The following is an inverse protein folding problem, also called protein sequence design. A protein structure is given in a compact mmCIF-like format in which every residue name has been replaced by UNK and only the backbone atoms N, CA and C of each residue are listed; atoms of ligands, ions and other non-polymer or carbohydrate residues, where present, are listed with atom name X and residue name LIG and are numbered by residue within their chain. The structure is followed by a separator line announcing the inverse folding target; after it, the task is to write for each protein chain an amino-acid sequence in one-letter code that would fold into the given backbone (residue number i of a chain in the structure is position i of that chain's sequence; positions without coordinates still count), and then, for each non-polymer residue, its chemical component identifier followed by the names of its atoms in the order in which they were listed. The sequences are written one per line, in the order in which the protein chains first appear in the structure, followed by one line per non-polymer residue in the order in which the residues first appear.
data_IF_429256702595
#
_entry.id   IF_429256702595
#
_cell.length_a   1.000
_cell.length_b   1.000
_cell.length_c   1.000
_cell.angle_alpha   90.00
_cell.angle_beta   90.00
_cell.angle_gamma   90.00
#
_symmetry.space_group_name_H-M   'P 1'
#
loop_
_entity.id
_entity.type
_entity.pdbx_description
1 polymer ?
#
# COMPACT_ATOMS: atom_id res chain seq x y z
N UNK A 1 -46.43 -29.25 -22.38
CA UNK A 1 -44.84 -29.93 -21.77
C UNK A 1 -44.95 -31.02 -20.25
N UNK A 2 -44.59 -32.13 -19.87
CA UNK A 2 -45.23 -32.83 -19.16
C UNK A 2 -43.98 -33.17 -18.51
N UNK A 3 -43.70 -32.92 -17.40
CA UNK A 3 -42.07 -32.35 -16.42
C UNK A 3 -42.77 -33.80 -15.52
N UNK A 4 -41.56 -34.41 -15.64
CA UNK A 4 -41.40 -35.86 -14.16
C UNK A 4 -41.05 -34.91 -12.90
N UNK A 5 -41.98 -35.12 -11.58
CA UNK A 5 -41.81 -34.46 -10.30
C UNK A 5 -41.08 -35.70 -9.73
N UNK A 6 -40.07 -36.10 -8.73
CA UNK A 6 -39.72 -37.16 -8.08
C UNK A 6 -40.00 -36.34 -6.12
N UNK A 7 -40.96 -36.90 -5.90
CA UNK A 7 -41.07 -36.63 -4.06
C UNK A 7 -39.81 -36.56 -3.22
N UNK A 8 -38.99 -37.83 -2.87
CA UNK A 8 -37.67 -37.87 -3.03
C UNK A 8 -36.89 -36.41 -3.49
N UNK A 9 -36.66 -36.19 -4.32
CA UNK A 9 -35.60 -34.39 -4.72
C UNK A 9 -36.35 -33.82 -4.09
N UNK A 10 -37.81 -33.53 -4.45
CA UNK A 10 -38.64 -32.19 -3.60
C UNK A 10 -38.19 -32.34 -2.13
N UNK A 11 -38.26 -33.17 -1.18
CA UNK A 11 -37.94 -33.11 -0.16
C UNK A 11 -36.55 -33.64 0.29
N UNK A 12 -35.62 -33.77 -0.37
CA UNK A 12 -34.01 -33.38 -0.53
C UNK A 12 -33.97 -32.31 -0.72
N UNK A 13 -34.28 -31.33 -1.88
CA UNK A 13 -33.92 -30.20 -2.02
C UNK A 13 -34.46 -29.12 -0.91
N UNK A 14 -35.53 -29.17 -0.77
CA UNK A 14 -36.72 -28.54 0.21
C UNK A 14 -36.34 -28.46 1.79
N UNK A 15 -35.31 -30.14 2.60
CA UNK A 15 -35.29 -30.11 3.36
C UNK A 15 -36.37 -30.34 4.51
N UNK A 16 -37.39 -30.75 3.93
CA UNK A 16 -39.20 -31.26 3.97
C UNK A 16 -39.18 -32.63 4.43
N UNK A 17 -40.87 -32.52 4.56
CA UNK A 17 -41.00 -33.80 4.78
C UNK A 17 -42.66 -33.99 4.11
N UNK A 18 -42.80 -33.27 3.09
CA UNK A 18 -44.28 -32.90 1.90
C UNK A 18 -44.65 -34.23 1.81
N UNK A 19 -45.92 -34.24 1.75
CA UNK A 19 -46.48 -35.55 1.57
C UNK A 19 -46.69 -35.08 -0.34
N UNK A 20 -47.18 -36.53 -0.56
CA UNK A 20 -47.69 -36.02 -2.42
C UNK A 20 -48.83 -36.00 -2.70
N UNK A 21 -49.64 -35.86 -1.26
CA UNK A 21 -50.71 -35.62 -1.44
C UNK A 21 -51.35 -33.84 -0.97
N UNK A 22 -50.29 -33.19 -0.18
CA UNK A 22 -50.12 -31.83 -0.44
C UNK A 22 -49.08 -31.33 -1.17
N UNK A 23 -48.39 -31.97 -1.84
CA UNK A 23 -47.44 -31.28 -3.15
C UNK A 23 -48.85 -31.06 -4.02
N UNK A 24 -49.14 -32.64 -4.63
CA UNK A 24 -50.07 -32.33 -5.48
C UNK A 24 -51.39 -31.43 -5.70
N UNK A 25 -51.66 -30.81 -4.29
CA UNK A 25 -52.58 -30.23 -3.94
C UNK A 25 -52.41 -29.00 -4.54
N UNK A 26 -50.78 -28.86 -4.03
CA UNK A 26 -50.58 -27.23 -4.28
C UNK A 26 -50.54 -26.67 -5.94
N UNK A 27 -49.79 -27.85 -6.49
CA UNK A 27 -49.42 -27.82 -8.04
C UNK A 27 -51.07 -27.66 -8.83
N UNK A 28 -52.21 -28.72 -8.43
CA UNK A 28 -53.04 -28.47 -8.90
C UNK A 28 -53.66 -26.87 -8.66
N UNK A 29 -53.40 -26.21 -7.40
CA UNK A 29 -54.16 -25.12 -7.52
C UNK A 29 -53.27 -23.84 -8.62
N UNK A 30 -52.09 -24.38 -8.82
CA UNK A 30 -51.08 -23.57 -10.18
C UNK A 30 -52.00 -23.94 -11.02
N UNK A 31 -53.03 -24.66 -11.69
CA UNK A 31 -53.84 -25.11 -13.05
C UNK A 31 -52.58 -25.98 -13.51
N UNK A 32 -51.96 -26.48 -12.98
CA UNK A 32 -51.00 -27.80 -13.37
C UNK A 32 -51.94 -28.97 -13.46
N UNK A 33 -51.54 -29.95 -14.52
CA UNK A 33 -52.71 -31.04 -14.53
C UNK A 33 -51.54 -31.88 -13.85
N UNK A 34 -51.75 -32.47 -12.97
CA UNK A 34 -51.53 -33.78 -12.10
C UNK A 34 -51.58 -35.27 -12.11
N UNK A 35 -50.67 -35.98 -12.79
CA UNK A 35 -51.21 -37.05 -12.92
C UNK A 35 -49.79 -38.02 -12.24
N UNK A 36 -50.06 -39.55 -12.16
CA UNK A 36 -48.64 -40.36 -11.63
C UNK A 36 -48.71 -41.00 -10.64
N UNK A 37 -47.97 -41.31 -9.80
CA UNK A 37 -47.90 -42.63 -8.86
C UNK A 37 -47.24 -41.42 -6.98
N UNK A 38 -47.24 -42.60 -6.40
CA UNK A 38 -46.88 -41.74 -4.81
C UNK A 38 -45.20 -41.49 -4.89
N UNK A 39 -44.85 -41.87 -5.58
CA UNK A 39 -43.38 -41.46 -5.77
C UNK A 39 -42.81 -40.13 -6.78
N UNK A 40 -43.43 -40.50 -7.91
CA UNK A 40 -43.18 -39.46 -8.70
C UNK A 40 -44.67 -39.09 -9.61
N UNK A 41 -44.63 -37.88 -9.71
CA UNK A 41 -45.72 -37.24 -10.34
C UNK A 41 -45.55 -36.80 -11.81
N UNK A 42 -45.99 -36.91 -12.74
CA UNK A 42 -46.23 -36.67 -14.27
C UNK A 42 -47.38 -35.26 -14.16
N UNK A 43 -46.21 -34.22 -14.59
CA UNK A 43 -47.11 -32.92 -13.79
C UNK A 43 -47.08 -32.24 -15.47
N UNK A 44 -48.24 -31.87 -15.93
CA UNK A 44 -48.41 -31.32 -17.56
C UNK A 44 -48.44 -29.43 -17.17
N UNK A 45 -47.33 -29.29 -17.78
CA UNK A 45 -47.07 -27.25 -17.39
C UNK A 45 -48.42 -26.66 -18.76
N UNK A 46 -49.28 -25.64 -18.20
CA UNK A 46 -49.65 -24.86 -19.23
C UNK A 46 -49.13 -24.02 -19.98
N UNK A 47 -49.65 -23.38 -20.74
CA UNK A 47 -49.43 -22.89 -21.85
C UNK A 47 -48.85 -21.63 -21.68
N UNK A 48 -49.63 -20.86 -20.52
CA UNK A 48 -49.26 -19.93 -19.85
C UNK A 48 -48.11 -19.81 -18.76
N UNK A 49 -47.64 -20.49 -18.54
CA UNK A 49 -46.45 -20.90 -17.93
C UNK A 49 -44.98 -21.21 -18.27
N UNK A 50 -44.79 -20.55 -19.15
CA UNK A 50 -43.41 -20.72 -20.01
C UNK A 50 -41.88 -20.81 -19.62
N UNK A 51 -42.19 -20.44 -18.18
CA UNK A 51 -40.99 -20.51 -17.11
C UNK A 51 -41.04 -21.82 -16.32
N UNK A 52 -42.01 -22.83 -17.07
CA UNK A 52 -41.72 -23.75 -15.84
C UNK A 52 -41.56 -25.14 -17.15
N UNK A 53 -40.56 -25.06 -17.11
CA UNK A 53 -39.28 -26.34 -17.71
C UNK A 53 -38.58 -27.02 -17.52
N UNK A 54 -38.26 -27.24 -16.04
CA UNK A 54 -37.60 -28.39 -15.40
C UNK A 54 -37.78 -28.49 -14.36
N UNK A 55 -37.90 -29.35 -13.84
CA UNK A 55 -38.10 -30.33 -12.09
C UNK A 55 -38.16 -29.22 -11.01
N UNK A 56 -36.82 -29.03 -11.10
CA UNK A 56 -36.71 -27.48 -10.13
C UNK A 56 -37.67 -26.53 -10.15
N UNK A 57 -38.45 -26.62 -11.30
CA UNK A 57 -39.19 -24.88 -11.06
C UNK A 57 -40.71 -25.49 -10.39
N UNK A 58 -41.18 -27.08 -10.60
CA UNK A 58 -41.82 -27.01 -9.85
C UNK A 58 -41.55 -27.09 -8.08
N UNK A 59 -40.57 -27.86 -8.03
CA UNK A 59 -40.06 -27.75 -6.70
C UNK A 59 -40.27 -26.36 -5.98
N UNK A 60 -39.98 -25.25 -6.82
CA UNK A 60 -39.76 -24.22 -6.21
C UNK A 60 -41.26 -23.41 -6.27
N UNK A 61 -42.32 -23.88 -7.36
CA UNK A 61 -43.70 -23.73 -6.60
C UNK A 61 -44.57 -24.06 -5.56
N UNK A 62 -43.58 -25.42 -5.70
CA UNK A 62 -44.30 -25.84 -4.14
C UNK A 62 -43.48 -25.31 -3.23
N UNK A 63 -42.61 -25.04 -2.99
CA UNK A 63 -42.20 -23.96 -1.84
C UNK A 63 -42.67 -23.19 -2.07
N UNK A 64 -43.07 -22.08 -2.87
CA UNK A 64 -43.42 -20.76 -3.14
C UNK A 64 -44.96 -20.61 -2.39
N UNK A 65 -45.89 -21.81 -2.60
CA UNK A 65 -47.16 -21.79 -2.37
C UNK A 65 -47.22 -22.22 -1.03
N UNK A 66 -46.25 -23.20 -0.33
CA UNK A 66 -46.33 -24.11 0.98
C UNK A 66 -45.78 -23.04 2.00
N UNK A 67 -44.69 -21.93 1.75
CA UNK A 67 -44.15 -21.11 2.40
C UNK A 67 -42.93 -21.33 2.85
N UNK A 68 -42.17 -20.43 2.29
CA UNK A 68 -40.27 -20.70 2.68
C UNK A 68 -40.08 -20.28 3.83
N UNK A 69 -41.12 -19.99 4.80
CA UNK A 69 -40.70 -19.51 5.95
C UNK A 69 -41.25 -20.65 6.95
N UNK A 70 -41.64 -21.58 6.56
CA UNK A 70 -41.71 -23.22 7.36
C UNK A 70 -40.48 -24.07 6.73
N UNK A 71 -39.85 -23.53 5.97
CA UNK A 71 -38.34 -24.59 5.72
C UNK A 71 -37.70 -23.98 7.38
N UNK A 72 -37.51 -25.65 7.94
CA UNK A 72 -36.26 -25.56 9.34
C UNK A 72 -35.21 -24.80 8.76
N UNK A 73 -34.29 -24.21 8.98
CA UNK A 73 -33.08 -23.50 8.71
C UNK A 73 -32.13 -24.54 9.37
N UNK A 74 -31.48 -25.14 8.48
CA UNK A 74 -30.06 -26.30 8.87
C UNK A 74 -28.84 -26.06 8.69
N UNK A 75 -27.99 -26.02 9.44
CA UNK A 75 -26.21 -25.96 8.77
C UNK A 75 -26.09 -26.50 7.52
N UNK A 76 -25.28 -26.06 6.33
CA UNK A 76 -25.20 -26.55 5.50
C UNK A 76 -24.19 -27.97 5.82
N UNK A 77 -24.12 -29.20 5.95
CA UNK A 77 -23.12 -30.55 6.20
C UNK A 77 -22.24 -30.22 5.27
N UNK A 78 -20.84 -30.18 6.30
CA UNK A 78 -19.35 -30.10 4.79
C UNK A 78 -18.52 -30.57 6.09
N UNK A 79 -17.33 -30.98 5.77
CA UNK A 79 -16.08 -31.55 6.14
C UNK A 79 -15.35 -30.10 6.76
N UNK A 80 -15.30 -29.87 7.95
CA UNK A 80 -15.01 -28.54 8.90
C UNK A 80 -13.61 -28.51 7.71
N UNK A 81 -13.51 -27.65 7.21
CA UNK A 81 -12.28 -26.29 6.58
C UNK A 81 -12.03 -25.17 7.16
N UNK A 82 -11.03 -25.09 8.28
CA UNK A 82 -10.34 -23.85 8.88
C UNK A 82 -10.60 -22.82 7.58
N UNK A 83 -11.09 -21.83 7.28
CA UNK A 83 -10.55 -20.70 6.31
C UNK A 83 -9.73 -20.14 7.29
N UNK A 84 -8.32 -19.71 6.67
CA UNK A 84 -7.36 -19.13 6.62
C UNK A 84 -7.27 -18.07 5.86
N UNK A 85 -6.42 -16.35 6.55
CA UNK A 85 -5.91 -16.10 5.51
C UNK A 85 -4.92 -16.18 4.38
N UNK A 86 -4.84 -16.01 3.16
CA UNK A 86 -4.00 -15.89 2.24
C UNK A 86 -2.45 -15.22 2.56
N UNK A 87 -1.35 -15.89 2.50
CA UNK A 87 -0.27 -14.94 2.52
C UNK A 87 -0.15 -13.62 2.41
N UNK A 88 -0.95 -13.42 1.11
CA UNK A 88 -0.36 -11.95 0.39
C UNK A 88 -1.74 -11.62 1.08
N UNK A 89 -3.10 -12.07 1.89
CA UNK A 89 -4.13 -11.17 2.39
C UNK A 89 -3.44 -10.37 3.61
N UNK A 90 -2.72 -11.47 4.61
CA UNK A 90 -2.10 -11.02 5.90
C UNK A 90 -1.05 -10.05 5.53
N UNK A 91 -0.17 -9.78 4.48
CA UNK A 91 0.84 -8.79 4.04
C UNK A 91 -0.32 -7.86 3.88
N UNK A 92 -0.68 -7.70 2.84
CA UNK A 92 -2.13 -6.28 2.48
C UNK A 92 -2.38 -5.99 3.67
N UNK A 93 -3.28 -6.68 4.84
CA UNK A 93 -3.48 -5.98 5.81
C UNK A 93 -2.40 -5.90 6.61
N UNK A 94 -0.96 -5.86 6.66
CA UNK A 94 0.16 -5.75 7.47
C UNK A 94 0.92 -3.85 6.74
N UNK A 95 0.36 -3.78 5.73
CA UNK A 95 0.83 -2.59 4.99
C UNK A 95 -0.44 -1.73 5.41
N UNK A 96 -1.32 -1.64 5.48
CA UNK A 96 -2.69 -1.16 5.88
C UNK A 96 -2.36 -0.96 7.27
N UNK A 97 -1.92 -1.97 8.22
CA UNK A 97 -1.82 -1.69 9.77
C UNK A 97 -0.77 -1.09 10.01
N UNK A 98 0.22 -0.84 9.31
CA UNK A 98 1.58 -0.05 9.21
C UNK A 98 1.43 1.44 8.90
N UNK A 99 0.40 1.93 7.60
CA UNK A 99 0.56 2.80 6.98
C UNK A 99 -0.56 3.30 8.46
N UNK A 100 -1.78 2.99 9.13
CA UNK A 100 -2.13 3.67 10.46
C UNK A 100 -1.21 3.82 11.45
N UNK A 101 -0.25 3.48 11.64
CA UNK A 101 0.53 3.42 12.42
C UNK A 101 1.56 4.45 12.89
N UNK A 102 1.72 4.72 11.31
CA UNK A 102 2.31 5.92 10.89
C UNK A 102 1.37 7.39 11.19
N UNK A 103 0.16 7.00 11.31
CA UNK A 103 -0.49 8.14 11.39
C UNK A 103 -1.77 8.57 10.53
N UNK A 104 -1.25 7.58 8.98
CA UNK A 104 -2.06 7.97 7.78
C UNK A 104 -3.59 7.17 8.32
N UNK A 105 -4.87 8.01 7.53
CA UNK A 105 -6.13 7.32 7.26
C UNK A 105 -6.56 6.84 6.07
N UNK A 106 -7.40 5.48 6.71
CA UNK A 106 -7.68 5.04 4.77
C UNK A 106 -8.89 5.69 4.05
N UNK A 107 -8.72 5.89 3.14
CA UNK A 107 -9.87 5.99 2.17
C UNK A 107 -9.80 5.55 1.00
N UNK A 108 -10.77 5.54 0.59
CA UNK A 108 -11.04 4.33 -0.99
C UNK A 108 -12.20 5.89 -1.61
N UNK A 109 -10.76 5.95 -2.95
CA UNK A 109 -11.24 6.78 -4.58
C UNK A 109 -12.07 5.97 -5.21
N UNK A 110 -12.56 6.26 -5.87
CA UNK A 110 -13.22 5.37 -7.21
C UNK A 110 -12.11 5.11 -8.40
N UNK A 111 -12.34 3.63 -8.53
CA UNK A 111 -11.36 3.26 -9.54
C UNK A 111 -11.72 4.26 -10.97
N UNK A 112 -12.49 4.44 -11.48
CA UNK A 112 -12.85 5.21 -12.63
C UNK A 112 -12.65 6.74 -12.61
N UNK A 113 -11.57 7.35 -13.34
CA UNK A 113 -11.25 8.41 -13.21
C UNK A 113 -11.54 9.42 -14.49
N UNK A 114 -10.94 10.60 -14.45
CA UNK A 114 -11.10 11.88 -15.78
C UNK A 114 -10.12 11.29 -16.45
N UNK A 115 -10.31 11.45 -17.93
CA UNK A 115 -9.64 11.29 -18.84
C UNK A 115 -7.92 12.00 -18.90
N UNK A 116 -8.67 13.60 -18.20
CA UNK A 116 -7.89 14.70 -18.23
C UNK A 116 -6.57 14.42 -17.28
N UNK A 117 -7.06 13.69 -16.20
CA UNK A 117 -6.07 13.39 -14.96
C UNK A 117 -4.60 12.71 -15.44
N UNK A 118 -4.40 12.25 -16.45
CA UNK A 118 -3.10 12.24 -17.15
C UNK A 118 -2.26 13.41 -17.83
N UNK A 119 -3.13 14.21 -18.00
CA UNK A 119 -2.34 15.78 -18.40
C UNK A 119 -2.58 16.40 -17.40
N UNK A 120 -3.47 16.84 -16.31
CA UNK A 120 -2.92 17.39 -14.96
C UNK A 120 -1.74 17.30 -14.36
N UNK A 121 -1.78 15.64 -14.45
CA UNK A 121 -0.32 14.98 -14.01
C UNK A 121 0.74 15.60 -14.87
N UNK A 122 1.01 15.70 -15.46
CA UNK A 122 2.20 15.66 -16.89
C UNK A 122 2.52 14.30 -17.69
N UNK A 123 1.24 13.54 -17.23
CA UNK A 123 1.93 12.10 -17.71
C UNK A 123 2.14 11.59 -19.17
N UNK A 124 3.44 11.18 -19.80
CA UNK A 124 3.41 10.67 -20.68
C UNK A 124 3.81 9.47 -20.90
N UNK A 125 2.65 9.17 -22.00
CA UNK A 125 2.33 7.36 -22.18
C UNK A 125 3.64 6.88 -22.61
N UNK A 126 4.25 6.21 -22.49
CA UNK A 126 4.89 5.23 -23.43
C UNK A 126 4.53 4.74 -24.44
N UNK A 127 5.62 4.87 -25.52
CA UNK A 127 4.76 4.08 -27.01
C UNK A 127 3.62 3.09 -26.87
N UNK A 128 2.56 3.67 -27.05
CA UNK A 128 1.73 1.77 -27.60
C UNK A 128 0.82 2.07 -26.21
N UNK A 129 1.09 2.69 -25.02
CA UNK A 129 0.21 2.81 -23.89
C UNK A 129 -0.84 3.75 -24.34
N UNK A 130 -2.00 3.20 -23.48
CA UNK A 130 -3.12 3.54 -23.60
C UNK A 130 -3.94 3.82 -22.24
N UNK A 131 -5.13 4.91 -22.41
CA UNK A 131 -6.00 4.67 -20.57
C UNK A 131 -6.74 3.21 -21.33
N UNK A 132 -7.17 2.73 -20.24
CA UNK A 132 -8.47 2.06 -20.42
C UNK A 132 -9.62 2.20 -20.19
N UNK A 133 -10.36 2.34 -21.47
CA UNK A 133 -11.48 3.31 -21.60
C UNK A 133 -12.98 2.31 -21.53
N UNK A 134 -13.94 3.16 -20.99
CA UNK A 134 -15.29 2.10 -20.81
C UNK A 134 -16.56 3.11 -21.47
N UNK A 135 -17.12 1.58 -22.06
CA UNK A 135 -17.86 1.54 -23.10
C UNK A 135 -19.28 2.71 -22.67
N UNK A 136 -19.51 2.30 -21.99
CA UNK A 136 -20.60 3.01 -21.06
C UNK A 136 -20.34 3.08 -19.59
N UNK A 137 -19.83 4.76 -19.85
CA UNK A 137 -19.44 5.77 -18.24
C UNK A 137 -20.42 5.90 -17.70
N UNK A 138 -20.72 6.50 -16.55
CA UNK A 138 -21.77 7.00 -15.96
C UNK A 138 -21.66 8.81 -15.58
N UNK A 139 -20.22 9.33 -16.28
CA UNK A 139 -19.75 10.58 -16.63
C UNK A 139 -18.89 10.68 -17.17
N UNK A 140 -18.22 11.90 -18.49
CA UNK A 140 -17.20 12.26 -18.94
C UNK A 140 -15.76 12.03 -17.75
N UNK A 141 -16.27 12.64 -16.73
CA UNK A 141 -15.36 12.93 -15.86
C UNK A 141 -14.92 11.07 -15.10
N UNK A 142 -15.24 10.12 -15.09
CA UNK A 142 -15.46 8.67 -15.41
C UNK A 142 -15.37 7.97 -16.52
N UNK A 143 -15.15 8.58 -17.38
CA UNK A 143 -14.75 7.46 -18.92
C UNK A 143 -13.49 6.14 -18.67
N UNK A 144 -12.45 6.61 -17.80
CA UNK A 144 -11.17 5.75 -17.95
C UNK A 144 -11.10 5.45 -16.36
N UNK A 145 -10.19 3.77 -16.92
CA UNK A 145 -9.89 3.06 -15.72
C UNK A 145 -8.48 3.80 -14.93
N UNK A 146 -8.40 4.49 -13.84
CA UNK A 146 -7.50 4.93 -13.05
C UNK A 146 -5.81 4.17 -13.48
N UNK A 147 -4.90 4.92 -13.69
CA UNK A 147 -3.40 4.36 -14.13
C UNK A 147 -2.45 4.78 -12.42
N UNK A 148 -3.30 5.57 -11.69
CA UNK A 148 -2.91 6.25 -10.73
C UNK A 148 -3.53 6.34 -9.39
N UNK A 149 -3.76 5.94 -8.08
CA UNK A 149 -4.31 6.37 -7.07
C UNK A 149 -4.50 8.18 -6.53
N UNK A 150 -3.19 8.28 -6.75
CA UNK A 150 -2.66 9.99 -6.76
C UNK A 150 -3.70 10.98 -7.08
N UNK A 151 -4.38 10.97 -8.72
CA UNK A 151 -5.34 12.00 -8.68
C UNK A 151 -6.76 11.57 -7.85
N UNK A 152 -6.81 10.30 -7.57
CA UNK A 152 -8.03 10.18 -6.68
C UNK A 152 -7.63 11.32 -4.78
N UNK A 153 -6.25 10.80 -4.38
CA UNK A 153 -5.69 11.24 -3.19
C UNK A 153 -5.86 13.03 -3.46
N UNK A 154 -5.34 13.37 -4.32
CA UNK A 154 -5.14 14.95 -4.26
C UNK A 154 -6.68 15.66 -4.36
N UNK A 155 -7.77 15.05 -5.03
CA UNK A 155 -9.13 15.21 -4.99
C UNK A 155 -9.67 15.31 -3.51
N UNK A 156 -9.08 14.19 -2.86
CA UNK A 156 -9.75 13.79 -1.52
C UNK A 156 -8.66 14.92 -0.56
N UNK A 157 -7.61 15.23 -0.80
CA UNK A 157 -6.62 16.34 -0.35
C UNK A 157 -7.56 17.95 -0.51
N UNK A 158 -8.42 18.05 -1.82
CA UNK A 158 -8.61 19.22 -2.06
C UNK A 158 -10.24 19.89 -1.70
N UNK A 159 -11.07 18.44 -1.32
CA UNK A 159 -11.96 18.68 -0.29
C UNK A 159 -11.81 18.63 0.79
N UNK A 160 -10.97 17.92 1.10
CA UNK A 160 -10.62 18.24 2.81
C UNK A 160 -10.45 19.59 3.45
N UNK A 161 -9.55 20.09 2.53
CA UNK A 161 -9.05 21.53 2.82
C UNK A 161 -10.34 22.86 2.26
N UNK A 162 -11.28 22.61 1.40
CA UNK A 162 -12.25 23.50 1.28
C UNK A 162 -13.22 23.40 2.54
N UNK A 163 -13.50 22.13 2.87
CA UNK A 163 -13.94 22.02 4.24
C UNK A 163 -13.35 22.75 5.24
N UNK A 164 -11.92 23.24 5.45
CA UNK A 164 -11.40 24.13 6.60
C UNK A 164 -10.39 23.36 7.51
N UNK A 165 -9.99 21.60 6.80
CA UNK A 165 -8.89 20.71 7.21
C UNK A 165 -7.56 21.07 6.77
N UNK A 166 -6.54 21.79 7.60
CA UNK A 166 -5.37 21.34 6.72
C UNK A 166 -4.35 20.39 7.12
N UNK A 167 -3.91 19.22 7.96
CA UNK A 167 -3.69 18.11 8.32
C UNK A 167 -4.52 16.97 8.00
N UNK A 168 -3.93 16.58 6.54
CA UNK A 168 -4.55 15.72 5.88
C UNK A 168 -3.43 14.82 5.56
N UNK A 169 -3.42 13.65 6.43
CA UNK A 169 -3.09 12.04 5.86
C UNK A 169 -3.88 11.37 5.56
N UNK A 170 -3.67 10.57 4.25
CA UNK A 170 -4.21 9.73 4.15
C UNK A 170 -3.59 8.49 3.19
N UNK A 171 -3.81 7.35 2.61
CA UNK A 171 -3.57 5.97 2.30
C UNK A 171 -4.78 5.68 1.80
N UNK A 172 -4.05 4.98 0.21
CA UNK A 172 -5.28 4.01 -0.02
C UNK A 172 -4.40 2.81 -0.61
N UNK A 173 -5.23 1.36 -0.28
CA UNK A 173 -4.83 0.20 -0.56
C UNK A 173 -5.92 0.17 -2.09
N UNK A 174 -5.79 0.12 -3.49
CA UNK A 174 -6.33 -0.08 -4.54
C UNK A 174 -5.84 -0.75 -5.71
N UNK A 175 -6.90 -1.19 -6.73
CA UNK A 175 -6.33 -1.42 -8.00
C UNK A 175 -5.90 -0.02 -9.43
N UNK A 176 -5.30 -0.08 -9.61
CA UNK A 176 -4.86 0.65 -10.90
C UNK A 176 -4.42 -0.17 -12.35
N UNK A 177 -4.61 0.25 -13.23
CA UNK A 177 -4.67 0.06 -14.74
C UNK A 177 -3.71 0.34 -16.01
N UNK A 178 -3.26 -0.51 -16.34
CA UNK A 178 -2.45 -0.75 -17.38
C UNK A 178 -2.49 -1.36 -18.50
N UNK A 179 -2.76 -0.90 -19.99
CA UNK A 179 -3.13 -1.07 -21.26
C UNK A 179 -1.92 -0.53 -22.51
N UNK A 180 -1.80 -1.50 -23.16
CA UNK A 180 -1.17 -1.12 -24.46
C UNK A 180 -1.78 -1.43 -25.68
N UNK A 181 -1.75 -1.10 -27.02
CA UNK A 181 -2.37 -1.07 -28.07
C UNK A 181 -2.00 -2.78 -28.19
N UNK A 182 -3.05 -3.61 -28.72
CA UNK A 182 -3.47 -4.83 -29.08
C UNK A 182 -3.79 -5.94 -27.87
N UNK A 183 -3.50 -5.34 -26.87
CA UNK A 183 -3.86 -6.13 -25.29
C UNK A 183 -5.37 -6.22 -25.63
N UNK A 184 -5.91 -7.39 -24.86
CA UNK A 184 -7.04 -8.13 -25.06
C UNK A 184 -7.74 -7.43 -23.39
N UNK A 185 -6.86 -7.36 -22.85
CA UNK A 185 -6.96 -7.29 -20.96
C UNK A 185 -6.24 -6.48 -20.82
N UNK A 186 -6.70 -5.66 -19.61
CA UNK A 186 -5.49 -4.79 -19.20
C UNK A 186 -5.20 -5.57 -17.89
N UNK A 187 -3.73 -4.77 -17.28
CA UNK A 187 -3.13 -5.38 -16.44
C UNK A 187 -3.69 -4.61 -15.34
N UNK A 188 -4.18 -5.10 -14.51
CA UNK A 188 -5.07 -4.74 -13.52
C UNK A 188 -3.08 -4.87 -11.90
N UNK A 189 -2.81 -3.90 -11.55
CA UNK A 189 -1.78 -3.92 -10.25
C UNK A 189 -2.86 -3.22 -8.75
N UNK A 190 -2.78 -4.21 -7.96
CA UNK A 190 -2.40 -3.62 -6.18
C UNK A 190 -1.41 -2.43 -6.02
N UNK A 191 -2.02 -1.29 -5.75
CA UNK A 191 -1.48 -0.10 -5.74
C UNK A 191 -1.49 -0.11 -4.11
N UNK A 192 -0.34 0.55 -2.94
CA UNK A 192 -0.75 1.42 -1.95
C UNK A 192 0.08 3.10 -2.21
N UNK A 193 -0.78 3.92 -1.87
CA UNK A 193 -0.37 5.15 -2.25
C UNK A 193 -1.00 6.24 -0.99
N UNK A 194 0.11 6.95 -0.40
CA UNK A 194 -0.43 8.07 0.57
C UNK A 194 0.03 9.61 -0.15
N UNK A 195 -0.71 10.17 1.02
CA UNK A 195 -0.67 11.81 0.94
C UNK A 195 -0.73 12.41 2.27
N UNK A 196 0.48 13.33 2.46
CA UNK A 196 0.44 14.14 3.32
C UNK A 196 0.32 15.70 3.34
N UNK A 197 -0.33 15.99 4.15
CA UNK A 197 -0.24 17.46 4.44
C UNK A 197 -0.56 18.26 5.22
N UNK A 198 -0.19 19.37 4.84
CA UNK A 198 -0.21 20.61 6.77
C UNK A 198 1.09 19.70 7.85
N UNK A 199 0.64 19.30 9.02
CA UNK A 199 1.61 19.12 9.71
C UNK A 199 0.41 18.08 10.64
N UNK A 200 1.80 17.45 11.13
CA UNK A 200 1.40 15.69 12.05
C UNK A 200 0.41 16.30 12.87
N UNK A 201 0.25 17.35 13.83
CA UNK A 201 -0.41 17.81 14.78
C UNK A 201 -1.27 19.35 14.52
N UNK A 202 -1.83 19.71 15.08
CA UNK A 202 -2.63 21.02 15.14
C UNK A 202 -1.73 21.72 16.17
N UNK A 203 -1.31 22.96 16.42
CA UNK A 203 -0.05 22.96 17.31
C UNK A 203 -0.83 23.59 18.79
N UNK A 204 0.20 22.65 19.21
CA UNK A 204 -0.12 21.76 20.64
C UNK A 204 0.72 23.08 22.18
N UNK A 205 -0.21 23.43 23.43
CA UNK A 205 0.58 23.97 24.35
C UNK A 205 2.35 23.30 24.53
N UNK A 206 2.46 22.23 24.27
CA UNK A 206 3.86 21.42 24.29
C UNK A 206 4.42 22.10 23.07
N UNK A 207 3.94 22.57 22.29
CA UNK A 207 5.05 23.06 20.78
C UNK A 207 5.66 24.32 21.00
N UNK A 208 6.53 24.26 21.79
CA UNK A 208 7.73 24.71 21.98
C UNK A 208 7.92 25.17 20.45
N UNK A 209 7.70 26.20 19.98
CA UNK A 209 7.56 26.87 18.57
C UNK A 209 9.06 26.80 18.91
N UNK A 210 9.67 25.79 18.03
CA UNK A 210 11.20 25.72 17.52
C UNK A 210 11.66 27.45 17.57
N UNK A 211 11.90 28.29 18.69
CA UNK A 211 12.63 29.94 19.08
C UNK A 211 13.69 29.99 18.41
N UNK A 212 14.31 29.26 18.84
CA UNK A 212 15.86 29.02 19.11
C UNK A 212 17.28 28.40 18.08
N UNK A 213 16.60 27.91 16.68
CA UNK A 213 17.50 27.85 15.80
C UNK A 213 17.19 27.70 14.40
N UNK A 214 17.35 29.32 13.82
CA UNK A 214 17.04 29.82 12.41
C UNK A 214 17.67 28.74 11.50
N UNK A 215 18.36 27.72 12.07
CA UNK A 215 18.86 26.34 10.70
C UNK A 215 18.18 25.00 10.86
N UNK A 216 17.38 24.47 12.26
CA UNK A 216 16.40 23.65 12.02
C UNK A 216 15.04 24.05 11.26
N UNK A 217 14.76 25.24 11.27
CA UNK A 217 13.28 25.39 10.94
C UNK A 217 13.33 26.03 9.04
N UNK A 218 14.47 25.71 8.52
CA UNK A 218 15.13 25.82 7.25
C UNK A 218 15.09 24.72 6.49
N UNK A 219 15.37 23.69 7.34
CA UNK A 219 15.24 22.15 6.79
C UNK A 219 14.33 21.55 6.96
N UNK A 220 13.45 21.85 7.81
CA UNK A 220 11.62 21.22 7.75
C UNK A 220 10.68 21.69 7.14
N UNK A 221 10.83 23.07 6.92
CA UNK A 221 9.92 24.34 6.20
C UNK A 221 8.58 24.08 6.92
N UNK A 222 7.74 25.29 6.69
CA UNK A 222 6.31 24.84 7.04
C UNK A 222 5.48 23.56 6.61
N UNK A 223 5.49 22.74 7.67
CA UNK A 223 4.66 21.70 7.52
C UNK A 223 5.42 20.65 7.11
N UNK A 224 4.85 19.26 6.88
CA UNK A 224 5.03 17.92 6.06
C UNK A 224 6.14 17.73 5.00
N UNK A 225 7.15 17.34 4.99
CA UNK A 225 8.06 17.36 3.94
C UNK A 225 8.49 15.99 3.18
N UNK A 226 9.56 15.73 2.41
CA UNK A 226 9.75 14.41 1.78
C UNK A 226 10.60 13.34 3.08
N UNK A 227 11.18 13.76 3.57
CA UNK A 227 11.87 13.35 5.07
C UNK A 227 10.33 12.65 5.43
N UNK A 228 9.14 13.19 5.75
CA UNK A 228 8.00 12.85 6.73
C UNK A 228 7.58 11.33 5.74
N UNK A 229 7.44 11.84 4.06
CA UNK A 229 7.20 10.19 3.66
C UNK A 229 8.25 9.61 3.37
N UNK A 230 9.53 9.92 3.97
CA UNK A 230 10.67 8.88 3.47
C UNK A 230 10.13 7.90 4.90
N UNK A 231 9.85 8.84 6.05
CA UNK A 231 9.87 8.22 7.29
C UNK A 231 9.17 7.10 7.48
N UNK A 232 7.64 7.32 6.61
CA UNK A 232 6.40 6.39 6.65
C UNK A 232 6.73 5.08 6.10
N UNK A 233 7.31 5.26 4.89
CA UNK A 233 8.20 4.39 3.77
C UNK A 233 9.04 3.47 4.63
N UNK A 234 10.38 3.86 5.52
CA UNK A 234 11.54 3.77 5.92
C UNK A 234 10.27 3.01 7.26
N UNK A 235 9.08 2.95 8.19
CA UNK A 235 8.62 2.01 8.98
C UNK A 235 7.70 0.73 8.53
N UNK A 236 7.11 0.89 6.73
CA UNK A 236 6.41 0.21 6.49
C UNK A 236 7.74 -1.09 5.90
N UNK A 237 9.12 -0.67 5.50
CA UNK A 237 10.36 -1.39 5.41
C UNK A 237 10.97 -2.31 6.15
N UNK A 238 10.62 -1.37 7.62
CA UNK A 238 10.83 -2.59 9.00
C UNK A 238 10.35 -3.56 9.17
N UNK A 239 8.82 -2.73 9.23
CA UNK A 239 7.58 -4.15 9.84
C UNK A 239 7.14 -4.88 8.77
N UNK A 240 8.01 -5.09 7.19
CA UNK A 240 7.50 -5.96 6.54
C UNK A 240 9.02 -6.72 6.31
N UNK A 241 9.81 -6.51 7.20
CA UNK A 241 11.39 -6.69 6.51
C UNK A 241 12.07 -6.96 5.79
N UNK A 242 11.79 -5.66 4.99
CA UNK A 242 12.28 -5.38 3.78
C UNK A 242 13.93 -5.35 3.93
N UNK A 243 14.78 -6.32 2.94
CA UNK A 243 15.91 -5.81 2.30
C UNK A 243 16.50 -5.42 1.46
N UNK A 244 17.66 -4.54 1.68
CA UNK A 244 18.19 -4.22 -0.42
C UNK A 244 17.09 -2.86 -0.22
N UNK A 245 16.50 -2.31 0.81
CA UNK A 245 15.74 -0.65 0.21
C UNK A 245 16.32 -0.02 0.11
N UNK A 246 15.89 0.72 -1.01
CA UNK A 246 16.93 2.05 -1.90
C UNK A 246 16.13 3.18 -2.16
N UNK A 247 16.45 4.30 -2.22
CA UNK A 247 15.41 5.41 -2.70
C UNK A 247 16.62 5.94 -3.31
N UNK A 248 16.41 6.58 -4.78
CA UNK A 248 17.48 6.80 -5.86
C UNK A 248 16.50 7.95 -6.69
N UNK A 249 17.00 8.92 -6.66
CA UNK A 249 16.74 10.60 -7.43
C UNK A 249 16.16 10.14 -8.62
N UNK A 250 14.67 10.32 -8.79
CA UNK A 250 14.60 10.70 -10.37
C UNK A 250 13.51 11.73 -10.50
N UNK A 251 13.33 12.14 -11.88
CA UNK A 251 12.26 13.66 -11.93
C UNK A 251 10.99 12.97 -12.49
N UNK A 252 10.15 13.10 -12.19
CA UNK A 252 9.00 12.76 -12.82
C UNK A 252 8.00 13.96 -12.80
N UNK A 253 7.04 13.73 -13.75
CA UNK A 253 6.12 15.51 -14.29
C UNK A 253 5.63 15.76 -12.81
N UNK A 254 4.81 14.96 -12.22
CA UNK A 254 3.79 15.21 -11.68
C UNK A 254 4.76 15.75 -9.88
N UNK A 255 6.38 15.37 -9.70
CA UNK A 255 6.69 15.19 -8.27
C UNK A 255 7.49 16.70 -8.80
N UNK A 256 8.14 17.81 -7.77
CA UNK A 256 8.97 18.59 -7.45
C UNK A 256 10.07 17.79 -7.69
N UNK A 257 11.18 18.58 -8.89
CA UNK A 257 12.72 18.24 -8.88
C UNK A 257 13.50 18.49 -8.04
N UNK A 258 14.47 17.53 -7.56
CA UNK A 258 15.24 17.62 -6.41
C UNK A 258 14.60 16.81 -5.33
N UNK A 259 13.13 16.57 -4.86
CA UNK A 259 12.53 16.66 -4.49
C UNK A 259 11.69 14.93 -4.49
N UNK A 260 12.05 14.54 -5.20
CA UNK A 260 11.37 13.07 -6.02
C UNK A 260 12.60 11.98 -6.15
N UNK A 261 11.76 11.26 -5.74
CA UNK A 261 12.76 9.61 -5.82
C UNK A 261 11.87 8.43 -6.14
N UNK A 262 12.21 7.48 -7.04
CA UNK A 262 12.32 6.28 -7.27
C UNK A 262 12.51 5.29 -6.18
N UNK A 263 11.37 4.18 -5.29
CA UNK A 263 11.83 3.65 -4.48
C UNK A 263 12.13 2.37 -5.22
N UNK A 264 13.14 1.43 -4.35
CA UNK A 264 13.72 0.32 -5.08
C UNK A 264 13.74 -1.16 -3.79
N UNK A 265 13.90 -2.26 -4.12
CA UNK A 265 13.54 -3.00 -3.39
C UNK A 265 13.96 -4.16 -4.12
N UNK A 266 15.47 -4.64 -3.40
CA UNK A 266 16.48 -5.80 -4.31
C UNK A 266 16.35 -5.29 -5.24
N UNK A 267 16.78 -3.81 -5.67
CA UNK A 267 17.26 -3.72 -7.14
C UNK A 267 15.95 -3.72 -8.57
N UNK A 268 14.66 -4.22 -8.16
CA UNK A 268 13.42 -3.74 -8.95
C UNK A 268 12.91 -2.41 -8.17
N UNK A 269 12.14 -1.44 -9.40
CA UNK A 269 11.59 -0.03 -8.92
C UNK A 269 10.20 -0.78 -8.43
N UNK A 270 9.77 0.02 -7.05
CA UNK A 270 8.55 -0.64 -6.87
C UNK A 270 7.42 0.41 -6.91
N UNK A 271 7.68 1.93 -6.91
CA UNK A 271 7.20 2.82 -7.01
C UNK A 271 8.10 3.86 -7.08
N UNK A 272 7.44 5.07 -6.41
CA UNK A 272 8.02 6.36 -6.14
C UNK A 272 7.32 7.14 -5.03
N UNK A 273 8.43 8.14 -4.31
CA UNK A 273 8.25 9.19 -3.09
C UNK A 273 8.75 10.84 -3.75
N UNK A 274 7.90 11.65 -3.44
CA UNK A 274 8.50 12.85 -3.74
C UNK A 274 7.37 13.68 -3.00
N UNK A 275 7.69 14.69 -3.17
CA UNK A 275 6.96 16.56 -3.10
C UNK A 275 6.14 16.66 -4.77
N UNK A 276 4.97 16.85 -3.95
CA UNK A 276 4.01 16.91 -5.68
C UNK A 276 4.36 18.57 -5.96
N UNK A 277 4.68 18.51 -7.59
CA UNK A 277 4.55 19.93 -7.86
C UNK A 277 3.76 20.70 -7.93
N UNK A 278 3.98 22.16 -7.36
CA UNK A 278 2.46 23.01 -7.31
C UNK A 278 1.69 23.33 -8.15
N UNK A 279 2.84 23.14 -10.20
CA UNK A 279 1.64 23.18 -11.04
C UNK A 279 0.28 21.80 -11.23
N UNK A 280 1.00 20.64 -10.61
CA UNK A 280 0.04 19.72 -10.22
C UNK A 280 -1.20 19.96 -9.00
N UNK A 281 -0.62 20.60 -8.17
CA UNK A 281 -1.44 20.99 -6.99
C UNK A 281 -2.76 21.68 -7.10
N UNK A 282 -2.37 22.98 -7.92
CA UNK A 282 -3.10 23.84 -8.84
C UNK A 282 -4.04 23.01 -9.22
N UNK A 283 -3.76 22.34 -10.22
CA UNK A 283 -4.71 21.85 -11.35
C UNK A 283 -5.79 21.00 -10.37
N UNK A 284 -5.43 20.36 -9.79
CA UNK A 284 -6.10 19.42 -8.42
C UNK A 284 -6.81 20.60 -7.54
N UNK A 285 -6.83 21.83 -7.59
CA UNK A 285 -7.41 22.93 -6.45
C UNK A 285 -6.67 22.23 -5.10
N UNK A 286 -5.40 21.61 -5.04
CA UNK A 286 -5.24 21.62 -3.48
C UNK A 286 -3.80 22.67 -3.32
N UNK A 287 -3.79 22.68 -2.16
CA UNK A 287 -2.80 23.53 -1.53
C UNK A 287 -1.61 22.86 -0.66
N UNK A 288 0.16 23.24 -1.08
CA UNK A 288 0.52 22.77 -0.42
C UNK A 288 1.55 23.23 0.62
N UNK A 289 2.77 22.39 1.11
CA UNK A 289 3.30 21.31 0.37
C UNK A 289 2.61 20.08 0.74
N UNK A 290 2.15 19.23 -0.43
CA UNK A 290 1.68 17.56 -0.09
C UNK A 290 3.34 16.89 -0.84
N UNK A 291 3.29 15.94 0.24
CA UNK A 291 4.39 14.86 -0.17
C UNK A 291 3.19 13.64 -0.22
N UNK A 292 3.61 12.81 -1.52
CA UNK A 292 2.91 11.45 -1.67
C UNK A 292 4.00 10.48 -1.85
N UNK A 293 3.34 8.97 -2.63
CA UNK A 293 3.82 7.58 -2.38
C UNK A 293 3.59 7.30 -3.09
N UNK A 294 3.15 6.04 -3.92
CA UNK A 294 3.09 5.25 -4.31
C UNK A 294 3.40 3.93 -5.07
N UNK A 295 3.09 2.57 -4.30
CA UNK A 295 3.89 1.72 -4.55
C UNK A 295 2.73 0.33 -5.13
N UNK A 296 4.02 -0.30 -5.72
CA UNK A 296 3.47 -1.77 -5.80
C UNK A 296 3.19 -2.71 -5.43
N UNK A 297 2.31 -3.25 -4.49
CA UNK A 297 1.68 -4.10 -3.34
C UNK A 297 2.92 -5.50 -3.40
N UNK A 298 2.45 -6.56 -4.96
CA UNK A 298 2.51 -7.80 -5.00
C UNK A 298 4.06 -7.71 -4.79
N UNK A 299 5.09 -6.67 -5.64
CA UNK A 299 6.88 -6.46 -5.20
C UNK A 299 6.93 -6.81 -3.83
N UNK A 300 6.12 -5.84 -2.91
CA UNK A 300 6.91 -6.17 -1.52
C UNK A 300 6.31 -6.84 -0.71
N UNK A 301 4.76 -7.82 -1.19
CA UNK A 301 4.35 -9.53 -0.55
C UNK A 301 5.58 -10.32 -0.58
N UNK A 302 6.41 -10.22 -2.49
CA UNK A 302 7.47 -10.92 -2.39
C UNK A 302 8.43 -10.85 -1.79
N UNK A 303 8.80 -9.75 -1.21
CA UNK A 303 10.05 -8.83 -0.69
C UNK A 303 9.68 -9.40 1.01
N UNK A 304 8.88 -9.33 1.20
CA UNK A 304 8.55 -9.43 2.61
C UNK A 304 9.38 -11.01 3.21
N UNK A 305 9.62 -10.25 4.70
CA UNK A 305 10.01 -11.94 5.58
C UNK A 305 9.48 -11.86 6.94
N UNK A 306 8.85 -12.64 7.20
CA UNK A 306 7.93 -13.13 8.25
C UNK A 306 9.07 -13.16 9.50
N UNK A 307 10.25 -13.66 9.59
CA UNK A 307 10.75 -13.79 10.07
C UNK A 307 12.06 -13.10 10.75
N UNK A 308 11.71 -12.54 11.82
CA UNK A 308 13.11 -11.43 12.24
C UNK A 308 14.02 -12.58 12.74
N UNK A 309 15.63 -12.66 12.48
CA UNK A 309 16.47 -13.51 12.72
C UNK A 309 16.69 -13.36 14.21
N UNK A 310 16.50 -13.78 15.10
CA UNK A 310 16.78 -13.99 16.82
C UNK A 310 18.43 -13.46 16.52
N UNK A 311 18.88 -12.39 17.08
CA UNK A 311 20.19 -12.17 17.65
C UNK A 311 19.85 -12.07 19.13
N UNK A 312 21.52 -12.52 19.76
CA UNK A 312 21.27 -12.63 20.89
C UNK A 312 21.46 -10.96 21.70
N UNK A 313 21.16 -10.93 22.87
CA UNK A 313 21.32 -9.33 23.70
C UNK A 313 22.58 -9.48 23.57
N UNK A 314 22.90 -8.07 23.31
CA UNK A 314 24.57 -7.43 24.18
C UNK A 314 24.93 -7.77 25.47
N UNK A 315 25.83 -8.33 25.56
CA UNK A 315 25.70 -9.11 26.90
C UNK A 315 27.33 -7.82 27.70
N UNK A 316 28.03 -7.25 26.33
CA UNK A 316 28.71 -6.45 26.78
C UNK A 316 29.03 -4.74 26.22
N UNK A 317 29.18 -4.13 27.30
CA UNK A 317 28.70 -2.46 26.42
C UNK A 317 29.80 -1.94 25.40
N UNK A 318 28.65 -0.99 24.41
CA UNK A 318 29.18 -0.61 23.79
C UNK A 318 30.36 0.69 23.31
N UNK A 319 30.79 0.88 22.69
CA UNK A 319 31.82 2.20 22.81
C UNK A 319 31.10 3.36 21.19
N UNK A 320 30.83 4.43 21.78
CA UNK A 320 30.19 5.22 20.67
C UNK A 320 31.89 5.88 20.20
N UNK A 321 31.57 6.67 19.24
CA UNK A 321 32.70 7.06 18.85
C UNK A 321 31.76 8.60 17.16
N UNK A 322 32.48 9.65 17.46
CA UNK A 322 31.82 10.56 16.63
C UNK A 322 32.83 11.02 15.25
N UNK A 323 32.30 11.12 14.40
CA UNK A 323 33.11 11.47 12.76
C UNK A 323 32.63 12.32 12.33
N UNK A 324 33.30 13.54 12.31
CA UNK A 324 32.75 14.67 10.91
C UNK A 324 33.58 14.72 9.92
N UNK A 325 33.12 14.30 8.37
CA UNK A 325 33.45 14.23 7.07
C UNK A 325 32.92 15.41 6.59
N UNK A 326 33.50 15.99 6.07
CA UNK A 326 33.40 17.20 5.28
C UNK A 326 33.42 16.71 3.68
N UNK A 327 32.86 16.40 2.95
CA UNK A 327 32.66 16.04 1.60
C UNK A 327 32.25 16.98 0.22
N UNK A 328 32.24 16.32 -1.03
CA UNK A 328 31.28 17.54 -2.17
C UNK A 328 29.86 17.19 -1.82
N UNK A 329 28.98 18.76 -2.01
CA UNK A 329 27.82 18.72 -2.16
C UNK A 329 26.88 17.42 -2.57
N UNK A 330 27.78 16.87 -3.61
CA UNK A 330 27.09 15.64 -4.60
C UNK A 330 27.28 14.33 -4.34
N UNK A 331 28.16 14.55 -3.26
CA UNK A 331 28.30 12.94 -2.73
C UNK A 331 27.35 12.84 -1.63
N UNK A 332 26.23 11.71 -2.08
CA UNK A 332 25.23 11.00 -0.94
C UNK A 332 25.69 11.17 0.28
N UNK A 333 25.05 11.05 1.35
CA UNK A 333 24.39 10.53 3.04
C UNK A 333 24.53 8.79 2.41
N UNK A 334 24.14 8.07 1.74
CA UNK A 334 23.84 6.81 1.50
C UNK A 334 25.30 6.34 0.73
N UNK A 335 25.91 6.93 0.10
CA UNK A 335 27.33 6.83 -0.18
C UNK A 335 28.45 6.54 0.51
N UNK A 336 28.47 7.49 1.84
CA UNK A 336 29.44 7.80 2.76
C UNK A 336 28.92 6.30 4.04
N UNK A 337 27.47 6.60 4.12
CA UNK A 337 26.63 5.07 4.88
C UNK A 337 27.42 3.65 4.47
N UNK A 338 27.34 3.42 3.14
CA UNK A 338 27.80 2.48 2.56
C UNK A 338 29.24 2.35 2.44
N UNK A 339 30.12 2.93 2.56
CA UNK A 339 32.14 3.50 2.63
C UNK A 339 31.85 2.72 4.18
N UNK A 340 31.27 3.50 5.11
CA UNK A 340 31.41 3.37 6.84
C UNK A 340 31.37 2.13 7.05
N UNK A 341 30.13 1.55 6.09
CA UNK A 341 29.59 0.11 6.98
C UNK A 341 30.38 -1.00 5.94
N UNK A 342 30.66 -0.68 4.88
CA UNK A 342 32.19 -1.98 4.15
C UNK A 342 33.56 -1.31 4.90
N UNK A 343 33.37 -0.31 5.54
CA UNK A 343 35.10 -0.62 5.92
C UNK A 343 35.53 -0.97 7.75
N UNK A 344 33.60 -0.71 8.35
CA UNK A 344 34.14 -0.77 9.83
C UNK A 344 33.85 -2.32 10.15
N UNK A 345 34.47 -3.21 9.47
CA UNK A 345 35.20 -4.74 10.41
C UNK A 345 34.07 -4.93 11.09
N UNK A 346 34.44 -6.20 11.54
CA UNK A 346 33.68 -7.09 12.56
C UNK A 346 33.15 -6.24 13.52
N UNK A 347 33.87 -5.28 14.55
CA UNK A 347 33.51 -4.14 15.67
C UNK A 347 32.88 -3.61 15.49
N UNK A 348 32.37 -2.81 14.38
CA UNK A 348 31.54 -1.76 13.79
C UNK A 348 30.04 -2.48 14.27
N UNK A 349 29.04 -1.95 15.28
CA UNK A 349 27.90 -2.66 15.36
C UNK A 349 26.79 -1.06 14.20
N UNK A 350 26.91 -0.09 14.14
CA UNK A 350 26.32 0.49 13.52
C UNK A 350 26.60 2.15 13.66
N UNK A 351 25.95 2.50 12.14
CA UNK A 351 26.32 3.96 12.26
C UNK A 351 25.10 5.24 11.92
N UNK A 352 25.32 6.21 12.63
CA UNK A 352 24.10 7.12 12.63
C UNK A 352 24.67 8.33 12.37
N UNK A 353 23.71 8.93 11.14
CA UNK A 353 24.06 10.04 10.96
C UNK A 353 23.16 10.78 11.81
N UNK A 354 23.60 11.92 12.23
CA UNK A 354 22.89 13.13 13.17
C UNK A 354 23.12 14.55 13.11
N UNK A 355 23.91 14.54 12.27
CA UNK A 355 24.15 16.03 11.76
C UNK A 355 24.43 16.23 10.58
N UNK A 356 24.10 17.47 9.65
CA UNK A 356 24.20 17.75 8.24
C UNK A 356 24.47 19.03 8.33
N UNK A 357 25.86 19.63 8.76
CA UNK A 357 26.16 21.17 8.42
C UNK A 357 26.95 21.59 7.00
N UNK A 358 25.51 22.84 6.40
CA UNK A 358 26.62 23.62 5.56
C UNK A 358 26.33 25.05 6.04
N UNK A 359 27.37 25.72 6.36
CA UNK A 359 27.61 27.47 6.81
C UNK A 359 29.22 27.40 6.61
N UNK A 360 29.17 28.46 7.67
CA UNK A 360 30.64 29.04 8.05
C UNK A 360 31.70 28.02 8.39
N UNK A 361 32.56 28.08 7.78
CA UNK A 361 33.74 27.06 8.22
C UNK A 361 33.66 25.33 7.38
N UNK A 362 32.90 25.71 6.61
CA UNK A 362 32.85 24.27 5.49
C UNK A 362 33.02 25.32 3.99
N UNK A 363 33.98 25.00 3.15
CA UNK A 363 33.97 25.21 2.19
C UNK A 363 32.47 25.54 1.16
N UNK A 364 32.14 26.87 0.50
CA UNK A 364 31.12 26.50 -0.62
C UNK A 364 31.07 25.42 -1.39
N UNK A 365 29.93 24.74 -1.37
CA UNK A 365 29.58 23.64 -2.28
C UNK A 365 29.97 22.44 -1.77
N UNK A 366 30.61 22.32 -0.79
CA UNK A 366 30.87 21.56 0.49
C UNK A 366 29.29 20.99 1.14
N UNK A 367 30.08 20.20 2.37
CA UNK A 367 29.05 19.57 3.23
C UNK A 367 29.37 18.72 4.55
N UNK A 368 29.43 19.06 5.79
CA UNK A 368 29.94 18.36 6.82
C UNK A 368 28.83 17.41 7.36
N UNK A 369 29.31 16.18 7.47
CA UNK A 369 27.93 15.20 7.75
C UNK A 369 28.88 14.48 9.08
N UNK A 370 27.99 14.54 9.97
CA UNK A 370 28.43 13.75 11.76
C UNK A 370 27.93 12.41 11.70
N UNK A 371 28.69 11.57 11.86
CA UNK A 371 28.16 9.97 12.31
C UNK A 371 28.47 9.42 13.57
N UNK A 372 27.23 9.16 13.96
CA UNK A 372 27.98 8.38 15.57
C UNK A 372 28.46 6.84 15.34
N UNK A 373 29.46 6.49 15.27
CA UNK A 373 30.29 4.73 15.16
C UNK A 373 29.68 4.28 16.57
N UNK A 374 28.75 3.20 16.43
CA UNK A 374 28.96 2.13 17.82
C UNK A 374 29.89 0.52 17.38
N UNK A 375 30.58 0.94 18.23
CA UNK A 375 31.25 -0.26 18.17
C UNK A 375 31.43 -1.40 19.48
N UNK A 376 31.14 -2.24 18.90
CA UNK A 376 30.85 -3.49 20.18
C UNK A 376 31.26 -5.30 19.65
N UNK A 377 32.14 -5.61 20.35
CA UNK A 377 32.82 -7.18 20.90
C UNK A 377 31.19 -8.08 21.45
N UNK A 378 30.98 -9.36 20.51
CA UNK A 378 29.93 -9.89 21.06
C UNK A 378 30.77 -10.99 22.70
N UNK A 379 31.65 -10.87 22.67
CA UNK A 379 32.47 -11.67 23.51
C UNK A 379 33.22 -11.33 24.26
N UNK A 380 33.68 -10.08 24.44
CA UNK A 380 34.69 -9.28 25.78
C UNK A 380 33.93 -7.75 25.71
N UNK A 381 34.04 -6.83 26.56
CA UNK A 381 34.41 -5.32 26.55
C UNK A 381 35.53 -4.68 25.73
N UNK A 382 35.32 -3.59 24.73
CA UNK A 382 35.92 -2.79 24.24
C UNK A 382 36.59 -2.17 24.62
N UNK A 383 38.02 -1.80 24.91
CA UNK A 383 39.14 -0.74 24.92
C UNK A 383 39.31 -0.59 23.72
N UNK A 384 39.91 1.08 24.49
CA UNK A 384 39.97 2.35 23.44
C UNK A 384 41.64 1.76 22.33
N UNK A 385 41.80 1.03 23.16
CA UNK A 385 43.23 0.41 22.00
C UNK A 385 42.89 -0.60 21.34
N UNK A 386 41.67 -0.82 21.88
CA UNK A 386 40.89 -2.03 20.21
C UNK A 386 40.28 -1.56 19.20
N UNK A 387 40.03 0.00 19.72
CA UNK A 387 38.83 0.13 18.38
C UNK A 387 39.60 1.22 18.10
N UNK A 388 40.96 2.37 18.28
CA UNK A 388 41.10 3.33 18.27
C UNK A 388 42.24 2.71 16.73
N UNK A 389 42.77 1.69 16.56
CA UNK A 389 43.65 0.91 15.44
C UNK A 389 42.37 1.22 13.74
N UNK A 390 41.23 0.54 14.49
CA UNK A 390 39.92 0.28 13.75
C UNK A 390 39.42 1.13 12.91
N UNK A 391 39.52 2.06 13.79
CA UNK A 391 38.56 3.15 14.11
C UNK A 391 39.43 4.35 12.76
N UNK A 392 40.41 4.18 12.93
CA UNK A 392 41.70 5.22 12.15
C UNK A 392 42.10 4.77 10.77
N UNK A 393 41.68 3.07 10.83
CA UNK A 393 41.33 2.78 9.43
C UNK A 393 40.73 2.74 8.80
N UNK A 394 39.10 2.70 9.61
CA UNK A 394 37.55 3.18 8.70
C UNK A 394 38.34 4.42 7.90
N UNK A 395 38.22 5.28 9.02
CA UNK A 395 38.45 6.81 8.47
C UNK A 395 39.19 7.39 6.93
N UNK A 396 40.45 6.64 7.35
CA UNK A 396 41.55 6.32 5.85
C UNK A 396 40.43 6.27 4.43
N UNK A 397 39.90 4.58 4.84
CA UNK A 397 39.46 3.70 4.04
C UNK A 397 38.24 5.00 3.15
N UNK A 398 37.46 5.42 4.28
CA UNK A 398 36.19 6.68 4.01
C UNK A 398 36.21 7.66 3.37
N UNK A 399 37.55 8.18 4.24
CA UNK A 399 38.26 9.51 3.16
C UNK A 399 38.63 8.80 2.15
N UNK A 400 39.22 8.00 1.57
CA UNK A 400 39.67 7.89 0.18
C UNK A 400 38.43 7.47 -0.51
N UNK A 401 37.54 6.65 -0.43
CA UNK A 401 36.32 6.29 -1.17
C UNK A 401 35.18 7.46 -1.44
N UNK A 402 35.20 8.22 -0.75
CA UNK A 402 34.40 9.16 -1.04
C UNK A 402 35.01 10.90 -1.06
N UNK A 403 36.44 10.97 -1.18
CA UNK A 403 37.12 12.17 -0.96
C UNK A 403 36.73 13.22 -0.24
N UNK A 404 36.55 12.50 1.43
CA UNK A 404 36.20 13.06 2.29
C UNK A 404 37.54 13.46 2.74
N UNK A 405 37.47 14.93 3.65
CA UNK A 405 38.43 15.22 4.51
C UNK A 405 37.93 15.53 5.92
N UNK A 406 38.81 15.19 7.04
CA UNK A 406 37.98 14.71 8.76
C UNK A 406 38.19 16.01 9.12
N UNK A 407 37.10 16.65 9.74
CA UNK A 407 36.84 17.57 10.61
C UNK A 407 37.18 17.41 12.20
N UNK A 408 38.21 17.39 12.52
CA UNK A 408 38.98 17.10 13.62
C UNK A 408 38.26 17.99 14.55
#
# INVERSE_FOLDING_TARGET
MTLSLRMQRVNAVLGTSLSTQDISGILRALELDVTGGPEVLDVMVPTFRPDLTREIDLIEEVLRLWGMDRVEATLPAGRYRIGALTPAQLWRERIGTTMRASGLNETMTYAFADPGDSDRLGWEFPEGELHVELINPMSQEQAVLRRSLLPGLLRSVSSNQRHGVSNIHLYEIGSAFWTALGRKQPKERTMVAGVLAGAWHDTAWHDVRQRDSDTDAALRGPGLNFFDGKGVLEALVADLGLNRFKIREVVLPWLQPGRSAEVLVRGDVVGWLGEVHPGVLASFEAEGPVVAFELAVAPLIKAAQAVKKYSEVPRFPAIELDIALVVDEAVTVERVSQAITSAGGKLLEGARLFDVYRGKGVDDGRKSLAFALTYRAPDRTLTDEDVAPQHERLLRKVADAVGAELRG
#
